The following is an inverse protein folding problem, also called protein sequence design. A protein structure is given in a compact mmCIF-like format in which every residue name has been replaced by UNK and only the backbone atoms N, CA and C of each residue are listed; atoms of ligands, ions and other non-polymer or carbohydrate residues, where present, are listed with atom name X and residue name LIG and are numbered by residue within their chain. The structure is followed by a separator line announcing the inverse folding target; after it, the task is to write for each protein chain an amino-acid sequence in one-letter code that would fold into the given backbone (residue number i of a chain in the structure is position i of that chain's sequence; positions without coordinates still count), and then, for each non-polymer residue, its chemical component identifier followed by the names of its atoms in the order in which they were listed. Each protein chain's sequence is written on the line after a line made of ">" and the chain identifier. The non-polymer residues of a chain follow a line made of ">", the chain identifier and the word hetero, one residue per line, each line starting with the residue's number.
data_IF_506263716170
#
_entry.id   IF_506263716170
#
_cell.length_a   1.000
_cell.length_b   1.000
_cell.length_c   1.000
_cell.angle_alpha   90.00
_cell.angle_beta   90.00
_cell.angle_gamma   90.00
#
_symmetry.space_group_name_H-M   'P 1'
#
loop_
_entity.id
_entity.type
_entity.pdbx_description
1 polymer ?
#
# COMPACT_ATOMS: atom_id res chain seq x y z
N UNK A 1 12.26 -16.42 -3.28
CA UNK A 1 11.99 -15.25 -2.34
C UNK A 1 11.76 -14.05 -3.03
N UNK A 2 11.55 -13.84 -4.28
CA UNK A 2 11.61 -12.98 -4.94
C UNK A 2 9.96 -12.23 -4.79
N UNK A 3 9.18 -13.52 -5.05
CA UNK A 3 7.62 -13.53 -4.90
C UNK A 3 7.14 -12.34 -3.28
N UNK A 4 8.16 -11.75 -2.52
CA UNK A 4 8.02 -11.49 -1.09
C UNK A 4 8.24 -9.85 -1.08
N UNK A 5 9.59 -9.46 -2.05
CA UNK A 5 9.80 -8.83 -2.45
C UNK A 5 9.06 -7.71 -3.29
N UNK A 6 8.83 -8.33 -4.53
CA UNK A 6 7.69 -7.25 -5.64
C UNK A 6 6.30 -7.24 -4.71
N UNK A 7 6.15 -8.04 -4.00
CA UNK A 7 4.50 -7.86 -3.54
C UNK A 7 5.15 -6.24 -2.24
N UNK A 8 5.84 -6.55 -1.41
CA UNK A 8 6.64 -5.56 -0.38
C UNK A 8 5.74 -4.69 -1.50
N UNK A 9 6.90 -3.93 -2.44
CA UNK A 9 7.44 -2.83 -3.11
C UNK A 9 6.10 -2.58 -3.94
N UNK A 10 5.46 -3.60 -4.04
CA UNK A 10 3.65 -2.97 -5.10
C UNK A 10 3.13 -1.92 -3.62
N UNK A 11 2.94 -3.14 -2.95
CA UNK A 11 2.47 -2.55 -1.65
C UNK A 11 2.63 -1.29 -1.41
N UNK A 12 4.10 -1.40 -0.84
CA UNK A 12 4.52 0.11 -0.15
C UNK A 12 4.61 1.53 -1.56
N UNK A 13 4.68 1.14 -2.53
CA UNK A 13 4.60 1.84 -3.76
C UNK A 13 2.88 2.58 -4.18
N UNK A 14 1.97 1.80 -3.73
CA UNK A 14 0.43 2.10 -3.75
C UNK A 14 -0.22 2.46 -2.98
N UNK A 15 0.45 2.07 -1.73
CA UNK A 15 -0.42 2.52 -0.30
C UNK A 15 0.04 3.88 0.66
N UNK A 16 1.56 4.06 0.24
CA UNK A 16 2.26 5.53 0.78
C UNK A 16 3.04 5.94 -0.17
N UNK A 17 3.36 6.28 -1.34
CA UNK A 17 4.47 6.58 -2.27
C UNK A 17 3.74 7.37 -3.59
N UNK A 18 3.17 6.46 -4.16
CA UNK A 18 2.17 6.51 -5.11
C UNK A 18 1.37 7.97 -5.21
N UNK A 19 1.47 9.14 -6.15
CA UNK A 19 0.56 9.88 -6.91
C UNK A 19 -0.85 9.00 -7.03
N UNK A 20 -1.93 10.13 -7.19
CA UNK A 20 -3.13 9.80 -8.00
C UNK A 20 -2.50 9.78 -9.58
N UNK A 21 -1.31 10.37 -10.11
CA UNK A 21 -1.58 10.95 -11.71
C UNK A 21 -0.33 9.71 -11.63
N UNK A 22 0.38 9.13 -10.68
CA UNK A 22 1.42 7.48 -11.19
C UNK A 22 0.32 6.23 -10.78
N UNK A 23 -0.38 6.38 -10.09
CA UNK A 23 -1.61 5.34 -10.57
C UNK A 23 -2.45 5.42 -11.77
N UNK A 24 -3.33 6.45 -11.88
CA UNK A 24 -3.58 6.53 -13.85
C UNK A 24 -2.46 6.26 -14.22
N UNK A 25 -1.63 6.43 -14.61
CA UNK A 25 -0.57 6.19 -15.56
C UNK A 25 0.22 4.41 -15.68
N UNK A 26 -0.19 3.99 -14.42
CA UNK A 26 -0.27 2.97 -14.24
C UNK A 26 -1.32 1.73 -14.62
N UNK A 27 -2.24 2.43 -14.48
CA UNK A 27 -3.74 1.96 -14.73
C UNK A 27 -4.13 1.74 -16.51
N UNK A 28 -3.36 2.93 -17.01
CA UNK A 28 -3.36 3.43 -18.12
C UNK A 28 -2.06 2.00 -19.23
N UNK A 29 -1.31 2.09 -18.47
CA UNK A 29 -0.43 1.94 -19.54
C UNK A 29 -0.76 0.08 -19.20
N UNK A 30 -0.63 -0.50 -17.97
CA UNK A 30 -0.39 -1.73 -17.60
C UNK A 30 -1.67 -2.05 -16.83
N UNK A 31 -2.79 -1.68 -16.83
CA UNK A 31 -4.69 -2.49 -16.40
C UNK A 31 -4.49 -3.67 -15.50
N UNK A 32 -4.21 -4.40 -16.98
CA UNK A 32 -4.31 -6.09 -16.86
C UNK A 32 -3.45 -6.38 -15.29
N UNK A 33 -2.14 -5.87 -15.05
CA UNK A 33 -1.42 -6.54 -14.03
C UNK A 33 -1.40 -5.47 -12.84
N UNK A 34 -1.69 -4.60 -13.08
CA UNK A 34 -2.39 -3.27 -12.08
C UNK A 34 -3.81 -3.78 -11.26
N UNK A 35 -4.66 -4.49 -12.00
CA UNK A 35 -5.97 -5.11 -10.98
C UNK A 35 -5.42 -6.09 -10.83
N UNK A 36 -4.78 -7.13 -11.34
CA UNK A 36 -4.40 -8.52 -10.70
C UNK A 36 -3.62 -8.18 -9.51
N UNK A 37 -2.72 -7.37 -9.58
CA UNK A 37 -1.90 -7.17 -7.94
C UNK A 37 -2.76 -6.29 -6.95
N UNK A 38 -4.10 -5.21 -7.71
CA UNK A 38 -5.25 -4.64 -6.30
C UNK A 38 -5.55 -6.20 -5.93
N UNK A 39 -5.88 -7.38 -7.08
CA UNK A 39 -7.08 -8.29 -6.34
C UNK A 39 -5.92 -9.27 -5.45
N UNK A 40 -4.93 -9.76 -5.90
CA UNK A 40 -4.02 -10.21 -5.33
C UNK A 40 -3.81 -10.13 -3.96
N UNK A 41 -3.12 -8.82 -3.91
CA UNK A 41 -3.25 -8.02 -2.25
C UNK A 41 -3.83 -6.91 -1.39
N UNK A 42 -5.09 -7.58 -1.77
CA UNK A 42 -6.34 -6.91 -1.57
C UNK A 42 -6.62 -6.55 0.19
N UNK A 43 -6.48 -7.73 0.86
CA UNK A 43 -6.35 -8.22 2.06
C UNK A 43 -5.04 -7.06 2.77
N UNK A 44 -4.01 -7.07 2.22
CA UNK A 44 -2.64 -5.95 2.33
C UNK A 44 -3.24 -4.53 2.49
N UNK A 45 -3.52 -4.35 1.24
CA UNK A 45 -4.32 -3.13 1.34
C UNK A 45 -5.24 -2.43 2.01
N UNK A 46 -6.14 -3.59 2.02
CA UNK A 46 -7.44 -2.48 3.10
C UNK A 46 -6.82 -2.39 4.79
N UNK A 47 -6.40 -3.61 4.96
CA UNK A 47 -5.42 -3.35 6.31
C UNK A 47 -4.46 -1.71 6.45
N UNK A 48 -3.76 -1.75 5.49
CA UNK A 48 -2.70 -0.61 5.50
C UNK A 48 -3.69 0.57 5.56
N UNK A 49 -4.77 0.39 4.49
CA UNK A 49 -5.40 1.68 4.25
C UNK A 49 -6.52 2.14 5.39
N UNK A 50 -6.99 1.03 6.13
CA UNK A 50 -7.83 0.86 7.64
C UNK A 50 -6.92 1.57 8.84
N UNK A 51 -5.88 1.39 8.50
CA UNK A 51 -4.84 2.02 9.54
C UNK A 51 -4.65 3.41 8.84
N UNK A 52 -4.40 3.45 7.81
CA UNK A 52 -4.17 4.96 7.89
C UNK A 52 -5.04 5.92 8.00
N UNK A 53 -6.28 5.38 7.26
CA UNK A 53 -7.26 6.25 7.73
C UNK A 53 -7.75 6.18 9.71
N UNK A 54 -7.56 5.49 9.91
CA UNK A 54 -7.67 5.37 11.48
C UNK A 54 -6.36 6.69 11.98
N UNK A 55 -5.06 6.47 11.24
CA UNK A 55 -4.18 7.45 11.94
C UNK A 55 -4.49 8.98 11.54
N UNK A 56 -5.09 9.07 10.43
CA UNK A 56 -5.26 10.62 9.99
C UNK A 56 -6.91 11.32 10.58
N UNK A 57 -7.66 10.10 10.76
CA UNK A 57 -8.40 10.58 11.84
C UNK A 57 -8.16 10.78 13.18
N UNK A 58 -7.39 10.11 13.61
CA UNK A 58 -6.90 10.29 15.13
C UNK A 58 -6.31 11.68 15.45
N UNK A 59 -6.75 11.93 16.47
CA UNK A 59 -6.06 14.10 16.82
C UNK A 59 -5.04 13.19 17.47
N UNK A 60 -3.51 12.06 16.53
CA UNK A 60 -2.27 11.65 17.39
C UNK A 60 -1.87 13.42 16.71
N UNK A 61 -0.51 13.29 17.55
CA UNK A 61 -0.17 14.63 16.88
C UNK A 61 0.98 14.33 16.12
N UNK A 62 0.53 15.38 14.82
CA UNK A 62 1.60 15.30 13.75
C UNK A 62 2.85 15.31 13.65
N UNK A 63 3.47 13.99 13.49
CA UNK A 63 5.28 13.84 13.74
C UNK A 63 5.71 12.51 14.39
N UNK A 64 4.50 11.92 14.83
CA UNK A 64 4.76 10.40 14.89
C UNK A 64 4.46 9.66 13.96
N UNK A 65 5.32 8.82 12.78
CA UNK A 65 5.04 7.70 11.81
C UNK A 65 5.09 6.72 12.52
N UNK A 66 3.54 6.23 12.05
CA UNK A 66 3.17 5.15 12.71
C UNK A 66 4.24 3.71 11.72
N UNK A 67 4.78 3.44 12.78
CA UNK A 67 5.81 2.28 12.76
C UNK A 67 5.10 1.09 12.97
N UNK A 68 4.90 0.83 11.37
CA UNK A 68 3.97 -0.70 11.26
C UNK A 68 4.72 -1.63 11.29
N UNK A 69 4.64 -2.69 12.10
CA UNK A 69 5.75 -3.81 12.00
C UNK A 69 5.74 -4.61 10.52
N UNK A 70 7.41 -4.38 10.58
CA UNK A 70 7.47 -5.43 8.82
C UNK A 70 6.28 -6.67 9.29
N UNK A 71 5.38 -6.71 7.75
CA UNK A 71 4.72 -7.71 7.77
C UNK A 71 5.53 -9.11 7.77
N UNK A 72 6.63 -9.95 8.90
CA UNK A 72 7.17 -10.90 8.65
C UNK A 72 8.07 -11.47 10.16
N UNK A 73 6.99 -11.19 11.44
CA UNK A 73 6.82 -10.96 12.50
C UNK A 73 5.59 -11.79 13.13
N UNK A 74 5.25 -12.81 12.66
CA UNK A 74 4.37 -13.38 13.51
C UNK A 74 4.24 -14.98 12.57
#
# INVERSE_FOLDING_TARGET
>A
MENNLNKRNFINWYCWYATSEEIEKAEQTNKAAVNRLLDEYSFEIDKIKTVKSYYDNSSLPKGILPVVPPLGCF
#
